data_IF_769878227522
#
_entry.id   IF_769878227522
#
_cell.length_a   1.000
_cell.length_b   1.000
_cell.length_c   1.000
_cell.angle_alpha   90.00
_cell.angle_beta   90.00
_cell.angle_gamma   90.00
#
_symmetry.space_group_name_H-M   'P 1'
#
loop_
_entity.id
_entity.type
_entity.pdbx_description
1 polymer ?
#
# COMPACT_ATOMS: atom_id res chain seq x y z
N UNK A 1 -26.96 -8.42 -0.36
CA UNK A 1 -25.56 -8.15 1.03
C UNK A 1 -24.52 -7.76 -0.19
N UNK A 2 -24.36 -6.74 -0.62
CA UNK A 2 -23.04 -6.72 -0.99
C UNK A 2 -21.63 -5.85 0.07
N UNK A 3 -21.67 -6.75 1.44
CA UNK A 3 -20.73 -6.14 2.04
C UNK A 3 -19.18 -5.89 1.90
N UNK A 4 -18.69 -5.69 0.64
CA UNK A 4 -17.65 -5.47 -0.28
C UNK A 4 -17.46 -4.12 -0.99
N UNK A 5 -19.25 -3.78 -1.18
CA UNK A 5 -18.96 -1.96 -1.78
C UNK A 5 -18.81 -0.80 -0.74
N UNK A 6 -18.97 -1.23 0.74
CA UNK A 6 -18.22 -0.24 1.62
C UNK A 6 -17.25 0.36 1.73
N UNK A 7 -16.13 -0.92 1.16
CA UNK A 7 -15.05 -1.06 1.45
C UNK A 7 -14.97 0.75 0.62
N UNK A 8 -15.89 1.17 -0.27
CA UNK A 8 -14.83 2.62 -1.29
C UNK A 8 -16.12 3.49 -0.79
N UNK A 9 -17.30 3.57 0.22
CA UNK A 9 -17.98 4.54 0.75
C UNK A 9 -17.58 5.31 2.06
N UNK A 10 -18.09 6.09 2.54
CA UNK A 10 -18.10 6.95 3.38
C UNK A 10 -18.30 5.63 4.74
N UNK A 11 -17.18 5.56 5.54
CA UNK A 11 -17.35 4.82 6.69
C UNK A 11 -16.49 5.01 7.89
N UNK A 12 -16.57 4.18 9.41
CA UNK A 12 -16.05 4.18 10.27
C UNK A 12 -14.31 4.63 10.31
N UNK A 13 -13.97 3.57 9.05
CA UNK A 13 -12.39 3.71 8.74
C UNK A 13 -12.14 4.80 7.92
N UNK A 14 -11.39 5.93 7.90
CA UNK A 14 -11.10 6.67 6.84
C UNK A 14 -10.41 5.88 5.57
N UNK A 15 -11.03 6.36 4.45
CA UNK A 15 -9.98 5.47 2.58
C UNK A 15 -8.78 5.53 3.06
N UNK A 16 -8.10 6.46 3.75
CA UNK A 16 -6.00 6.33 3.71
C UNK A 16 -6.31 5.29 3.99
N UNK A 17 -6.51 5.18 5.93
CA UNK A 17 -5.97 4.12 6.38
C UNK A 17 -6.51 2.58 5.73
N UNK A 18 -7.71 2.53 5.39
CA UNK A 18 -8.18 1.39 4.16
C UNK A 18 -7.20 1.14 3.26
N UNK A 19 -6.40 1.98 2.46
CA UNK A 19 -5.80 1.74 1.55
C UNK A 19 -4.65 1.60 1.80
N UNK A 20 -4.09 1.50 3.05
CA UNK A 20 -2.86 1.17 3.66
C UNK A 20 -3.05 -0.48 4.11
N UNK A 21 -4.37 -0.88 4.82
CA UNK A 21 -4.50 -2.11 5.23
C UNK A 21 -4.81 -3.09 4.01
N UNK A 22 -4.96 -2.55 2.77
CA UNK A 22 -5.35 -3.28 1.76
C UNK A 22 -4.05 -3.53 0.81
N UNK A 23 -3.16 -2.05 0.74
CA UNK A 23 -1.77 -2.78 0.21
C UNK A 23 -1.04 -3.79 1.19
N UNK A 24 -1.03 -3.36 2.31
CA UNK A 24 -0.33 -4.50 3.42
C UNK A 24 -0.66 -6.24 3.28
N UNK A 25 -2.14 -5.80 3.21
CA UNK A 25 -2.65 -7.63 2.55
C UNK A 25 -2.33 -7.88 1.12
N UNK A 26 -2.55 -7.09 0.25
CA UNK A 26 -2.02 -7.22 -1.23
C UNK A 26 -0.36 -7.64 -1.25
N UNK A 27 0.27 -6.84 -0.76
CA UNK A 27 1.79 -7.70 -0.21
C UNK A 27 2.07 -9.04 0.25
N UNK A 28 1.56 -9.13 1.26
CA UNK A 28 1.35 -10.81 1.52
C UNK A 28 0.46 -11.66 0.52
N UNK A 29 -0.37 -11.27 -0.31
CA UNK A 29 -0.65 -12.12 -1.38
C UNK A 29 -0.22 -11.97 -2.47
N UNK A 30 0.70 -11.36 -2.93
CA UNK A 30 2.12 -11.40 -3.72
C UNK A 30 1.26 -10.75 -5.27
N UNK A 31 0.37 -10.12 -4.88
CA UNK A 31 0.03 -9.92 -6.72
C UNK A 31 0.74 -7.85 -7.09
N UNK A 32 1.51 -8.23 -7.59
CA UNK A 32 2.11 -7.39 -8.42
C UNK A 32 1.42 -6.39 -9.04
N UNK A 33 0.47 -6.36 -9.88
CA UNK A 33 -0.28 -5.08 -10.15
C UNK A 33 -1.01 -4.72 -9.44
N UNK A 34 -1.48 -5.63 -8.14
CA UNK A 34 -2.16 -4.70 -6.82
C UNK A 34 -1.35 -3.90 -6.30
N UNK A 35 -0.35 -3.94 -6.32
CA UNK A 35 0.67 -3.67 -4.92
C UNK A 35 0.84 -2.16 -5.85
N UNK A 36 1.25 -1.99 -7.45
CA UNK A 36 1.01 -1.00 -8.32
C UNK A 36 -0.11 -0.28 -7.72
N UNK A 37 -1.27 -0.72 -8.35
CA UNK A 37 -2.36 -0.01 -8.17
C UNK A 37 -2.71 0.85 -6.43
N UNK A 38 -2.62 0.18 -5.48
CA UNK A 38 -2.80 0.16 -4.05
C UNK A 38 -2.19 1.70 -3.54
N UNK A 39 -0.66 1.07 -4.08
CA UNK A 39 0.41 2.57 -3.97
C UNK A 39 -0.14 4.04 -4.33
N UNK A 40 -0.57 4.08 -5.84
CA UNK A 40 -1.17 5.18 -6.50
C UNK A 40 -2.18 5.48 -5.75
N UNK A 41 -3.12 4.78 -5.61
CA UNK A 41 -4.21 5.19 -4.59
C UNK A 41 -4.39 5.50 -3.33
N UNK A 42 -3.46 5.34 -2.47
CA UNK A 42 -2.72 5.07 -1.40
C UNK A 42 -1.84 6.94 -1.40
N UNK A 43 -0.93 7.12 -2.28
CA UNK A 43 -0.46 8.48 -2.86
C UNK A 43 -1.72 9.66 -3.03
N UNK A 44 -2.81 9.32 -3.87
CA UNK A 44 -3.69 9.62 -4.22
C UNK A 44 -4.34 9.99 -3.02
N UNK A 45 -4.69 9.53 -1.71
CA UNK A 45 -5.59 9.57 -0.96
C UNK A 45 -5.10 10.25 0.06
N UNK A 46 -3.54 10.96 0.04
CA UNK A 46 -2.74 11.69 0.79
C UNK A 46 -1.70 10.66 2.20
N UNK A 47 -1.62 9.31 1.70
CA UNK A 47 -0.52 8.58 2.26
C UNK A 47 0.74 9.37 2.02
N UNK A 48 1.68 9.18 3.18
CA UNK A 48 3.17 9.97 3.29
C UNK A 48 4.09 8.33 2.60
N UNK A 49 4.91 8.85 1.92
CA UNK A 49 5.98 7.69 1.75
C UNK A 49 6.29 6.81 3.10
N UNK A 50 6.34 7.76 4.31
CA UNK A 50 6.65 6.81 5.67
C UNK A 50 5.38 5.88 5.98
N UNK A 51 4.10 6.23 5.71
CA UNK A 51 2.94 5.84 6.01
C UNK A 51 3.00 4.10 5.40
N UNK A 52 3.52 4.52 4.10
CA UNK A 52 3.29 3.58 2.86
C UNK A 52 4.42 2.11 3.72
N UNK A 53 5.64 2.90 3.99
CA UNK A 53 6.67 2.02 3.97
C UNK A 53 6.09 1.42 5.43
N UNK A 54 5.76 1.92 6.39
CA UNK A 54 5.44 1.31 7.64
C UNK A 54 4.43 0.31 7.56
N UNK A 55 3.04 0.52 7.04
CA UNK A 55 2.17 -0.34 6.43
C UNK A 55 2.97 -1.86 5.99
N UNK A 56 4.24 -1.61 4.65
CA UNK A 56 5.03 -2.73 4.58
C UNK A 56 5.66 -3.07 5.20
N UNK A 57 5.93 -2.75 6.37
CA UNK A 57 7.06 -3.56 7.44
C UNK A 57 6.01 -3.83 8.89
N UNK A 58 4.83 -3.45 8.19
CA UNK A 58 3.59 -5.13 8.58
C UNK A 58 3.49 -5.80 8.40
N UNK A 59 3.38 -5.83 6.79
CA UNK A 59 2.97 -7.00 5.56
C UNK A 59 4.66 -7.92 5.92
N UNK A 60 5.69 -7.09 6.57
CA UNK A 60 6.86 -7.93 6.03
C UNK A 60 6.78 -8.82 7.48
N UNK A 61 6.32 -8.41 8.69
CA UNK A 61 6.40 -9.29 10.04
C UNK A 61 5.33 -9.89 9.96
N UNK A 62 4.21 -10.46 8.89
CA UNK A 62 3.32 -11.04 8.72
C UNK A 62 3.62 -12.23 7.99
N UNK A 63 4.20 -11.71 6.43
CA UNK A 63 4.25 -12.46 5.51
C UNK A 63 5.63 -13.42 5.36
N UNK A 64 6.32 -12.43 6.37
CA UNK A 64 8.34 -12.98 6.34
C UNK A 64 8.83 -12.93 5.44
N UNK A 65 9.92 -13.96 4.60
CA UNK A 65 10.80 -13.34 3.84
C UNK A 65 10.32 -13.43 2.07
N UNK A 66 9.20 -14.12 1.63
CA UNK A 66 8.53 -14.09 0.94
C UNK A 66 8.15 -12.47 0.36
N UNK A 67 7.32 -11.86 1.63
CA UNK A 67 6.80 -10.94 1.14
C UNK A 67 8.47 -9.46 1.07
N UNK A 68 9.27 -10.17 1.86
CA UNK A 68 10.60 -9.27 1.17
C UNK A 68 10.62 -8.96 -0.30
N UNK A 69 11.01 -9.43 -0.72
CA UNK A 69 10.73 -10.06 -2.60
C UNK A 69 9.50 -8.77 -2.99
N UNK A 70 8.29 -8.83 -2.72
CA UNK A 70 7.37 -8.12 -3.20
C UNK A 70 7.48 -6.42 -2.87
N UNK A 71 7.96 -5.80 -1.70
CA UNK A 71 8.57 -5.04 -1.40
C UNK A 71 9.69 -4.02 -2.13
N UNK A 72 10.12 -4.82 -3.11
CA UNK A 72 11.27 -4.73 -3.96
C UNK A 72 10.24 -3.50 -5.28
N UNK A 73 8.88 -3.97 -5.79
CA UNK A 73 7.42 -3.77 -6.39
C UNK A 73 6.67 -2.56 -5.71
N UNK A 74 7.16 -2.92 -4.61
CA UNK A 74 6.21 -1.94 -3.82
C UNK A 74 7.42 -0.05 -3.69
N UNK A 75 8.17 -0.40 -3.65
CA UNK A 75 9.38 0.54 -3.75
C UNK A 75 9.42 1.12 -5.27
N UNK A 76 9.38 0.39 -6.34
CA UNK A 76 9.43 1.06 -7.59
C UNK A 76 8.26 1.28 -7.82
N UNK A 77 7.14 1.30 -7.47
CA UNK A 77 5.97 2.25 -7.70
C UNK A 77 5.76 3.34 -6.76
N UNK A 78 6.09 3.35 -5.86
CA UNK A 78 6.65 4.50 -4.78
C UNK A 78 7.89 5.97 -5.81
N UNK A 79 8.40 5.39 -5.93
CA UNK A 79 9.66 6.19 -6.79
C UNK A 79 8.93 6.31 -7.77
N UNK A 80 8.06 5.89 -8.31
CA UNK A 80 7.22 6.67 -9.83
C UNK A 80 5.59 7.41 -8.94
N UNK A 81 5.19 7.43 -7.66
CA UNK A 81 4.27 8.04 -7.92
C UNK A 81 4.48 9.07 -6.41
N UNK A 82 5.60 8.72 -5.91
CA UNK A 82 6.58 9.61 -4.84
C UNK A 82 7.51 9.41 -4.60
N UNK A 83 8.17 10.41 -6.45
CA UNK A 83 10.08 10.41 -5.89
C UNK A 83 10.60 10.51 -5.00
N UNK A 84 11.72 10.43 -4.68
CA UNK A 84 12.79 10.64 -3.87
C UNK A 84 12.72 12.18 -4.16
N UNK A 85 13.44 13.58 -3.09
CA UNK A 85 13.72 14.63 -3.35
C UNK A 85 15.00 14.23 -3.30
N UNK A 86 15.91 14.25 -4.76
CA UNK A 86 17.20 14.14 -4.77
C UNK A 86 17.86 15.46 -3.61
N UNK A 87 18.60 14.50 -2.64
CA UNK A 87 19.47 15.25 -2.43
C UNK A 87 20.03 16.56 -2.92
N UNK A 88 20.35 17.71 -3.18
CA UNK A 88 21.36 19.17 -3.57
C UNK A 88 22.58 18.99 -3.62
#
# INVERSE_FOLDING_TARGET
MQFWRKTKEESAIPTKYKELMQLSIVLVQHCRPCIRLHTEICVSVGCTREEILDAANVALAMGGGPVFEYIGYLVEALDEYLPRQKPV
#
